data_IF_908691202788
#
_entry.id   IF_908691202788
#
_cell.length_a   1.000
_cell.length_b   1.000
_cell.length_c   1.000
_cell.angle_alpha   90.00
_cell.angle_beta   90.00
_cell.angle_gamma   90.00
#
_symmetry.space_group_name_H-M   'P 1'
#
loop_
_entity.id
_entity.type
_entity.pdbx_description
1 polymer ?
#
# COMPACT_ATOMS: atom_id res chain seq x y z
N UNK A 1 5.84 26.43 17.24
CA UNK A 1 5.90 27.59 18.60
C UNK A 1 5.29 28.45 18.17
N UNK A 2 4.54 29.62 19.48
CA UNK A 2 3.85 30.52 18.86
C UNK A 2 3.69 31.20 17.59
N UNK A 3 4.78 31.74 17.05
CA UNK A 3 5.56 32.31 16.25
C UNK A 3 5.04 31.69 14.71
N UNK A 4 5.14 30.25 14.64
CA UNK A 4 4.56 29.70 13.61
C UNK A 4 2.75 29.78 13.62
N UNK A 5 2.25 29.92 14.94
CA UNK A 5 1.04 29.89 14.68
C UNK A 5 0.77 31.18 14.71
N UNK A 6 1.02 32.99 14.77
CA UNK A 6 0.71 33.94 14.32
C UNK A 6 1.31 33.80 13.13
N UNK A 7 2.62 33.41 12.39
CA UNK A 7 2.14 33.24 10.86
C UNK A 7 0.95 32.71 10.14
N UNK A 8 0.97 31.42 10.67
CA UNK A 8 -0.16 30.84 9.98
C UNK A 8 -1.27 31.68 10.17
N UNK A 9 -2.17 32.22 11.28
CA UNK A 9 -3.37 32.94 11.05
C UNK A 9 -2.80 34.32 10.12
N UNK A 10 -1.94 35.00 10.17
CA UNK A 10 -1.49 36.06 9.70
C UNK A 10 -1.38 35.80 7.48
N UNK A 11 -1.71 34.42 7.78
CA UNK A 11 -1.76 33.94 6.25
C UNK A 11 -2.84 34.00 5.63
N UNK A 12 -3.57 33.51 6.34
CA UNK A 12 -5.15 33.56 6.64
C UNK A 12 -6.24 34.41 6.39
N UNK A 13 -5.52 35.26 7.47
CA UNK A 13 -6.29 36.96 7.13
C UNK A 13 -5.95 37.17 6.02
N UNK A 14 -4.48 37.37 5.27
CA UNK A 14 -4.61 37.46 3.72
C UNK A 14 -4.79 36.87 2.60
N UNK A 15 -5.46 35.46 3.02
CA UNK A 15 -5.59 34.91 1.82
C UNK A 15 -7.11 34.59 2.05
N UNK A 16 -8.21 35.27 2.37
CA UNK A 16 -9.30 34.65 2.85
C UNK A 16 -10.57 32.95 2.00
N UNK A 17 -9.49 33.04 0.94
CA UNK A 17 -9.74 31.60 0.70
C UNK A 17 -8.82 30.76 1.34
N UNK A 18 -8.22 30.53 1.82
CA UNK A 18 -6.94 29.65 2.44
C UNK A 18 -5.92 29.59 1.78
N UNK A 19 -5.75 29.92 0.14
CA UNK A 19 -4.84 29.62 -0.54
C UNK A 19 -4.25 30.70 -1.14
N UNK A 20 -2.58 30.43 -0.43
CA UNK A 20 -1.52 31.35 -1.11
C UNK A 20 -1.03 31.03 -2.16
N UNK A 21 -1.64 31.58 -3.40
CA UNK A 21 -0.80 31.50 -4.79
C UNK A 21 0.37 30.99 -4.94
N UNK A 22 1.83 31.98 -4.10
CA UNK A 22 2.99 31.54 -3.26
C UNK A 22 3.73 30.48 -2.17
N UNK A 23 2.11 30.17 -1.40
CA UNK A 23 2.23 28.63 -0.83
C UNK A 23 2.63 27.61 -1.51
N UNK A 24 3.59 27.19 -2.22
CA UNK A 24 4.35 26.23 -2.80
C UNK A 24 3.84 25.02 -1.69
N UNK A 25 3.32 24.31 -2.41
CA UNK A 25 3.14 22.91 -2.21
C UNK A 25 4.15 22.22 -1.39
N UNK A 26 5.68 22.73 -2.17
CA UNK A 26 7.18 22.51 -2.13
C UNK A 26 7.80 23.04 -1.42
N UNK A 27 7.44 23.56 -0.59
CA UNK A 27 8.21 24.99 0.04
C UNK A 27 8.38 24.47 1.01
N UNK A 28 10.10 24.04 1.68
CA UNK A 28 10.30 23.52 3.04
C UNK A 28 10.24 24.24 4.17
N UNK A 29 9.73 25.53 4.14
CA UNK A 29 9.18 26.65 4.84
C UNK A 29 7.41 26.25 5.56
N UNK A 30 6.82 25.29 4.58
CA UNK A 30 5.74 25.30 5.42
C UNK A 30 5.29 23.69 5.33
N UNK A 31 6.21 23.13 6.23
CA UNK A 31 5.93 21.96 6.69
C UNK A 31 5.33 21.16 7.34
N UNK A 32 4.16 21.86 7.78
CA UNK A 32 2.80 21.29 8.54
C UNK A 32 1.97 20.49 7.18
N UNK A 33 1.58 21.73 6.40
CA UNK A 33 0.78 21.01 5.05
C UNK A 33 1.30 19.67 4.29
N UNK A 34 2.69 19.59 3.98
CA UNK A 34 2.87 18.30 3.68
C UNK A 34 2.94 17.03 4.07
N UNK A 35 2.84 17.36 5.64
CA UNK A 35 3.24 16.01 6.71
C UNK A 35 2.20 14.98 6.80
N UNK A 36 0.84 15.15 6.08
CA UNK A 36 0.14 13.93 6.20
C UNK A 36 0.00 13.47 7.55
N UNK A 37 -0.04 12.45 7.87
CA UNK A 37 0.01 11.69 9.31
C UNK A 37 1.49 12.64 10.42
N UNK A 38 1.19 13.71 10.72
CA UNK A 38 2.11 14.67 11.70
C UNK A 38 2.79 14.53 12.73
N UNK A 39 3.78 14.07 13.90
CA UNK A 39 3.68 13.81 15.02
C UNK A 39 2.50 14.14 16.08
N UNK A 40 1.94 15.55 15.94
CA UNK A 40 0.54 15.56 16.60
C UNK A 40 -1.01 15.00 16.53
N UNK A 41 -0.87 14.36 15.08
CA UNK A 41 -2.03 13.25 14.94
C UNK A 41 -2.01 11.97 15.65
N UNK A 42 -0.99 11.65 15.98
CA UNK A 42 -0.53 10.64 17.07
C UNK A 42 -0.62 11.24 18.54
N UNK A 43 0.54 12.07 18.17
CA UNK A 43 0.88 11.91 20.16
C UNK A 43 0.70 13.07 20.64
N UNK A 44 -0.55 14.07 20.27
CA UNK A 44 -1.35 14.91 20.91
C UNK A 44 -2.96 15.00 21.48
N UNK A 45 -3.62 14.68 22.34
CA UNK A 45 -4.88 15.17 22.33
C UNK A 45 -5.25 15.76 23.48
N UNK A 46 -6.00 16.54 23.72
CA UNK A 46 -7.08 17.53 24.64
C UNK A 46 -5.59 18.46 25.25
N UNK A 47 -4.40 19.19 23.98
CA UNK A 47 -3.32 19.74 24.79
C UNK A 47 -2.85 18.65 25.47
N UNK A 48 -2.27 17.49 25.85
CA UNK A 48 -1.45 17.19 25.68
C UNK A 48 -0.60 16.16 25.00
N UNK A 49 0.50 15.62 25.77
CA UNK A 49 1.19 15.16 24.80
C UNK A 49 1.18 13.67 25.31
N UNK A 50 1.29 12.36 24.66
CA UNK A 50 1.25 10.95 24.61
C UNK A 50 2.19 10.26 24.06
N UNK A 51 2.80 9.17 24.62
CA UNK A 51 3.95 8.33 24.08
C UNK A 51 3.95 7.12 24.27
N UNK A 52 4.64 6.37 23.79
CA UNK A 52 5.03 4.88 24.11
C UNK A 52 5.62 5.17 25.63
N UNK A 53 5.67 4.36 26.92
CA UNK A 53 6.28 3.83 27.57
C UNK A 53 7.83 3.80 27.19
N UNK A 54 9.00 4.33 27.86
CA UNK A 54 10.40 4.57 27.53
C UNK A 54 10.81 2.87 27.80
N UNK A 55 12.04 3.09 26.64
CA UNK A 55 12.29 1.26 26.87
C UNK A 55 12.80 0.91 27.61
N UNK A 56 13.97 1.75 28.56
CA UNK A 56 14.66 1.26 29.35
C UNK A 56 13.91 1.35 30.95
N UNK A 57 12.66 1.76 31.01
CA UNK A 57 11.89 1.16 32.19
C UNK A 57 10.45 0.91 31.98
N UNK A 58 10.12 0.89 30.67
CA UNK A 58 8.61 0.41 30.55
C UNK A 58 7.69 1.19 31.63
N UNK A 59 7.90 2.69 32.10
CA UNK A 59 6.99 3.24 32.87
C UNK A 59 5.76 3.96 32.19
N UNK A 60 5.04 4.13 32.54
CA UNK A 60 3.62 4.11 32.50
C UNK A 60 3.34 5.84 33.20
N UNK A 61 2.19 6.09 32.67
CA UNK A 61 1.95 7.81 33.45
C UNK A 61 2.85 8.72 32.85
N UNK A 62 2.19 9.84 33.95
CA UNK A 62 3.32 10.79 33.78
C UNK A 62 5.11 10.94 33.63
N UNK A 63 5.44 11.24 32.38
CA UNK A 63 7.06 10.99 32.76
C UNK A 63 7.38 12.06 32.38
N UNK A 64 8.40 12.91 33.19
CA UNK A 64 9.04 14.86 33.12
C UNK A 64 10.51 13.76 32.52
N UNK A 65 10.78 15.26 31.60
CA UNK A 65 12.09 15.08 30.78
C UNK A 65 12.31 15.99 29.76
N UNK A 66 13.26 15.86 29.29
CA UNK A 66 13.93 17.11 28.18
C UNK A 66 12.96 16.70 26.84
N UNK A 67 12.58 16.00 26.72
CA UNK A 67 11.51 14.91 25.50
C UNK A 67 10.43 16.06 25.61
N UNK A 68 10.38 17.00 24.58
CA UNK A 68 8.96 18.24 24.85
C UNK A 68 8.50 18.48 26.09
N UNK A 69 9.61 18.60 27.16
CA UNK A 69 9.17 19.28 28.14
C UNK A 69 8.40 17.86 29.35
N UNK A 70 8.10 16.64 28.95
CA UNK A 70 7.55 15.28 29.38
C UNK A 70 6.27 15.42 28.57
N UNK A 71 5.83 14.17 28.99
CA UNK A 71 4.53 13.51 28.31
C UNK A 71 4.10 12.18 28.92
N UNK A 72 2.54 11.78 28.99
CA UNK A 72 2.07 10.69 29.51
C UNK A 72 2.44 9.66 28.73
N UNK A 73 2.94 8.51 29.18
CA UNK A 73 3.32 7.04 28.67
C UNK A 73 2.00 6.18 28.64
N UNK A 74 1.58 5.88 27.23
CA UNK A 74 0.52 4.69 27.27
C UNK A 74 0.68 3.31 26.46
N UNK A 75 0.56 2.52 27.24
CA UNK A 75 0.55 0.86 26.40
C UNK A 75 0.09 0.81 24.94
N UNK A 76 -1.32 1.86 24.87
CA UNK A 76 -2.05 2.24 23.99
C UNK A 76 -1.09 1.92 22.88
N UNK A 77 0.17 3.06 22.83
CA UNK A 77 1.44 2.99 21.43
C UNK A 77 1.76 1.64 21.24
N UNK A 78 1.82 0.60 21.98
CA UNK A 78 2.31 -0.60 21.55
C UNK A 78 1.30 -2.04 21.06
N UNK A 79 0.15 -1.44 21.27
CA UNK A 79 -1.03 -1.78 20.63
C UNK A 79 -1.76 -1.83 19.43
N UNK A 80 -1.45 -2.42 18.32
CA UNK A 80 -2.09 -2.51 17.22
C UNK A 80 -3.39 -1.91 16.87
N UNK A 81 -4.50 -1.85 18.16
CA UNK A 81 -5.71 -1.09 18.61
C UNK A 81 -5.60 0.13 18.21
N UNK A 82 -4.29 1.10 18.51
CA UNK A 82 -4.04 2.00 18.57
C UNK A 82 -3.94 2.77 16.75
N UNK A 83 -3.78 1.94 15.74
CA UNK A 83 -4.04 2.55 14.72
C UNK A 83 -5.39 2.04 14.24
N UNK A 84 -6.14 1.56 14.69
CA UNK A 84 -7.69 1.18 14.01
C UNK A 84 -8.69 2.83 14.25
N UNK A 85 -8.12 3.71 14.62
CA UNK A 85 -9.07 5.26 14.42
C UNK A 85 -8.84 5.58 13.18
N UNK A 86 -7.80 5.07 12.58
CA UNK A 86 -8.06 5.15 11.19
C UNK A 86 -8.04 4.35 9.71
N UNK A 87 -7.12 3.21 10.28
CA UNK A 87 -7.21 1.80 9.55
C UNK A 87 -8.22 0.91 9.75
N UNK A 88 -9.61 1.43 10.82
CA UNK A 88 -10.59 0.50 10.53
C UNK A 88 -11.70 1.39 10.05
N UNK A 89 -12.66 1.09 9.36
CA UNK A 89 -14.02 2.47 9.16
C UNK A 89 -14.58 1.23 10.17
N UNK A 90 -16.06 2.34 10.46
CA UNK A 90 -16.92 1.48 10.92
C UNK A 90 -18.16 0.74 9.58
N UNK A 91 -19.14 -0.33 10.16
CA UNK A 91 -19.13 -1.41 9.82
C UNK A 91 -20.62 -0.51 9.28
N UNK A 92 -20.99 0.45 9.36
CA UNK A 92 -22.05 1.12 8.72
C UNK A 92 -21.72 1.55 7.25
N UNK A 93 -20.05 1.65 7.01
CA UNK A 93 -19.83 1.92 5.84
C UNK A 93 -19.12 0.37 5.25
N UNK A 94 -19.90 -0.52 5.29
CA UNK A 94 -19.57 -1.28 4.71
C UNK A 94 -19.93 -1.87 3.66
N UNK A 95 -19.24 -2.07 2.67
CA UNK A 95 -19.47 -2.63 1.37
C UNK A 95 -19.54 -4.13 1.23
N UNK A 96 -20.30 -4.96 0.44
CA UNK A 96 -20.40 -6.54 0.93
C UNK A 96 -19.60 -7.17 1.91
N UNK A 97 -20.35 -6.31 3.36
CA UNK A 97 -20.09 -6.78 4.47
C UNK A 97 -18.32 -6.38 5.73
N UNK A 98 -17.63 -5.57 4.82
CA UNK A 98 -16.14 -5.46 4.42
C UNK A 98 -16.38 -3.92 4.14
N UNK A 99 -15.97 -2.62 5.57
CA UNK A 99 -15.72 -1.65 5.41
C UNK A 99 -14.35 -1.48 4.31
N UNK A 100 -14.11 -0.14 4.23
CA UNK A 100 -12.98 0.15 2.70
C UNK A 100 -11.61 0.03 3.43
N UNK A 101 -11.69 0.28 5.05
CA UNK A 101 -10.29 0.15 5.76
C UNK A 101 -11.05 -0.77 6.47
N UNK A 102 -10.70 -2.33 6.37
CA UNK A 102 -10.65 -3.18 7.41
C UNK A 102 -9.54 -3.91 8.19
N UNK A 103 -8.47 -3.21 7.80
CA UNK A 103 -7.31 -3.90 7.89
C UNK A 103 -6.90 -4.46 9.63
N UNK A 104 -7.62 -3.95 10.71
CA UNK A 104 -7.32 -4.28 12.20
C UNK A 104 -8.08 -5.52 12.04
N UNK A 105 -9.51 -5.83 11.70
CA UNK A 105 -9.95 -7.13 11.05
C UNK A 105 -9.68 -8.15 10.95
N UNK A 106 -8.97 -7.69 9.50
CA UNK A 106 -7.69 -8.72 8.57
C UNK A 106 -6.69 -9.24 9.60
N UNK A 107 -6.50 -8.23 10.39
CA UNK A 107 -4.87 -8.52 10.99
C UNK A 107 -5.72 -9.26 12.42
N UNK A 108 -6.99 -9.27 13.31
CA UNK A 108 -7.39 -9.83 14.06
C UNK A 108 -7.76 -11.26 13.83
N UNK A 109 -8.08 -11.38 12.78
CA UNK A 109 -8.38 -12.81 12.39
C UNK A 109 -7.10 -13.74 12.01
N UNK A 110 -6.22 -12.84 11.62
CA UNK A 110 -4.60 -13.56 10.75
C UNK A 110 -3.95 -14.35 12.05
N UNK A 111 -2.96 -14.58 11.53
CA UNK A 111 -2.10 -15.74 13.08
C UNK A 111 -1.02 -14.79 13.59
N UNK A 112 -1.16 -13.60 12.93
CA UNK A 112 0.01 -12.67 13.52
C UNK A 112 -0.93 -11.75 14.66
N UNK A 113 -1.84 -12.11 14.95
CA UNK A 113 -2.78 -11.67 15.89
C UNK A 113 -2.57 -12.29 17.40
N UNK A 114 -2.97 -13.56 16.90
CA UNK A 114 -2.64 -14.78 17.71
C UNK A 114 -1.15 -14.82 18.10
N UNK A 115 -0.07 -14.59 17.70
CA UNK A 115 1.25 -14.63 18.12
C UNK A 115 1.51 -13.23 18.44
N UNK A 116 0.91 -12.66 19.04
CA UNK A 116 1.24 -10.61 19.71
C UNK A 116 1.62 -9.71 18.23
N UNK A 117 1.95 -9.89 16.75
CA UNK A 117 3.02 -9.56 16.17
C UNK A 117 1.70 -8.57 16.09
N UNK A 118 2.09 -7.11 16.41
CA UNK A 118 1.36 -5.55 16.54
C UNK A 118 2.05 -5.18 15.11
N UNK A 119 1.07 -4.38 14.63
CA UNK A 119 1.34 -3.42 13.45
C UNK A 119 2.57 -2.33 13.73
N UNK A 120 2.77 -2.00 14.81
CA UNK A 120 4.26 -1.45 15.37
C UNK A 120 5.26 -2.19 14.74
N UNK A 121 5.73 -3.76 15.59
CA UNK A 121 6.92 -4.45 14.53
C UNK A 121 7.12 -4.67 13.54
N UNK A 122 5.97 -4.34 12.53
CA UNK A 122 6.46 -4.31 11.54
C UNK A 122 6.57 -2.98 10.64
N UNK A 123 5.71 -1.87 10.91
CA UNK A 123 5.81 -0.69 10.38
C UNK A 123 6.24 0.48 11.09
N UNK A 124 6.79 0.13 12.33
CA UNK A 124 7.17 1.24 13.00
C UNK A 124 8.58 0.27 14.13
N UNK A 125 9.26 -0.59 13.37
CA UNK A 125 10.69 -1.30 13.60
C UNK A 125 11.47 -0.71 14.45
N UNK A 126 11.61 -1.00 15.61
CA UNK A 126 12.44 -0.27 16.90
C UNK A 126 12.13 1.11 16.86
N UNK A 127 10.81 1.00 17.41
CA UNK A 127 9.92 2.80 17.59
C UNK A 127 10.32 3.34 16.09
N UNK A 128 11.13 3.41 15.33
CA UNK A 128 11.19 4.39 14.15
C UNK A 128 10.34 4.68 13.03
N UNK A 129 9.45 5.58 12.69
CA UNK A 129 8.68 6.16 12.55
C UNK A 129 8.48 5.80 10.60
N UNK A 130 8.78 4.54 10.51
CA UNK A 130 9.35 4.68 9.25
C UNK A 130 7.87 4.23 8.63
N UNK A 131 6.93 3.58 8.54
CA UNK A 131 5.28 3.34 8.45
C UNK A 131 5.27 2.81 6.87
N UNK A 132 6.42 2.41 6.56
CA UNK A 132 6.86 1.64 4.87
C UNK A 132 5.58 0.50 4.98
N UNK A 133 5.06 0.67 3.24
CA UNK A 133 3.57 0.36 3.24
C UNK A 133 3.79 -0.57 2.04
N UNK A 134 2.67 -0.45 1.09
CA UNK A 134 2.31 -0.86 -0.35
C UNK A 134 3.46 -0.08 -1.59
N UNK A 135 3.65 1.50 -0.75
CA UNK A 135 5.04 2.18 -1.74
C UNK A 135 6.24 1.35 -1.60
N UNK A 136 6.64 0.72 -0.71
CA UNK A 136 8.19 -0.12 -0.19
C UNK A 136 8.44 -0.62 -0.82
N UNK A 137 9.13 -1.09 -2.09
CA UNK A 137 9.13 -2.37 -2.66
C UNK A 137 9.92 -3.26 -1.76
N UNK A 138 11.00 -2.90 -0.64
CA UNK A 138 11.30 -4.16 -0.13
C UNK A 138 10.45 -4.34 0.93
N UNK A 139 9.76 -3.62 1.54
CA UNK A 139 8.34 -4.44 2.54
C UNK A 139 7.73 -5.35 1.41
N UNK A 140 7.38 -4.96 0.58
CA UNK A 140 6.04 -6.07 0.13
C UNK A 140 7.05 -7.18 -0.60
N UNK A 141 8.36 -6.83 -1.00
CA UNK A 141 9.07 -8.44 -1.59
C UNK A 141 9.36 -9.30 0.22
N UNK A 142 9.73 -8.20 1.09
CA UNK A 142 9.76 -9.07 2.55
C UNK A 142 8.99 -10.09 3.14
N UNK A 143 7.23 -9.03 2.49
CA UNK A 143 6.00 -10.12 2.60
C UNK A 143 5.62 -11.01 2.11
N UNK A 144 6.20 -11.20 1.22
CA UNK A 144 5.89 -12.53 -0.11
C UNK A 144 6.79 -13.61 -0.52
N UNK A 145 6.46 -14.96 -0.90
CA UNK A 145 7.21 -15.49 -1.50
C UNK A 145 6.97 -15.57 -2.46
N UNK A 146 7.93 -16.04 -3.92
CA UNK A 146 7.52 -16.52 -5.21
C UNK A 146 8.48 -17.96 -5.36
N UNK A 147 7.65 -18.82 -6.11
CA UNK A 147 7.92 -20.03 -6.53
C UNK A 147 7.60 -20.34 -7.91
N UNK A 148 7.74 -20.62 -8.20
CA UNK A 148 8.36 -21.51 -10.15
C UNK A 148 8.75 -23.01 -10.22
N UNK A 149 7.60 -23.56 -10.72
CA UNK A 149 7.47 -24.67 -10.98
C UNK A 149 7.36 -25.17 -12.45
N UNK A 150 7.37 -26.18 -12.98
CA UNK A 150 6.87 -26.53 -14.50
C UNK A 150 6.57 -28.01 -14.23
N UNK A 151 5.66 -28.78 -15.61
CA UNK A 151 5.50 -30.00 -15.83
C UNK A 151 5.56 -30.23 -16.68
N UNK A 152 5.18 -31.29 -17.32
CA UNK A 152 5.58 -31.88 -18.91
C UNK A 152 4.25 -30.77 -19.66
N UNK A 153 3.12 -30.29 -19.42
CA UNK A 153 2.60 -29.28 -20.35
C UNK A 153 2.44 -28.08 -20.15
N UNK A 154 3.05 -27.63 -18.91
CA UNK A 154 2.64 -25.86 -18.05
C UNK A 154 3.84 -25.79 -17.47
N UNK A 155 3.67 -24.28 -17.06
CA UNK A 155 3.97 -23.88 -15.88
C UNK A 155 3.48 -23.23 -14.74
N UNK A 156 4.24 -22.81 -13.56
CA UNK A 156 3.09 -22.29 -12.57
C UNK A 156 3.86 -21.40 -11.60
N UNK A 157 3.54 -20.24 -11.30
CA UNK A 157 3.94 -19.29 -10.28
C UNK A 157 3.33 -19.62 -9.38
N UNK A 158 3.76 -19.29 -7.96
CA UNK A 158 3.42 -19.64 -6.71
C UNK A 158 3.31 -18.55 -5.65
N UNK A 159 2.59 -17.54 -5.34
CA UNK A 159 2.73 -16.24 -4.92
C UNK A 159 1.95 -17.02 -3.20
N UNK A 160 3.08 -16.60 -1.75
CA UNK A 160 2.76 -17.29 -0.23
C UNK A 160 2.40 -15.76 -0.19
N UNK A 161 1.62 -15.03 0.98
CA UNK A 161 1.84 -13.68 1.67
C UNK A 161 1.92 -14.58 2.97
N UNK A 162 3.30 -14.07 3.35
CA UNK A 162 4.02 -15.00 4.60
C UNK A 162 4.61 -14.40 5.64
N UNK A 163 4.59 -12.68 5.83
CA UNK A 163 4.77 -11.91 6.57
C UNK A 163 4.08 -10.74 6.15
N UNK A 164 2.74 -10.79 6.06
CA UNK A 164 1.94 -9.96 6.09
C UNK A 164 0.52 -9.94 7.08
N UNK A 165 -0.09 -9.73 8.05
CA UNK A 165 -1.18 -10.02 8.60
C UNK A 165 -2.33 -9.68 8.13
N UNK A 166 -2.49 -8.58 7.50
CA UNK A 166 -3.95 -8.27 6.67
C UNK A 166 -3.98 -9.03 5.77
N UNK A 167 -5.10 -8.76 4.52
CA UNK A 167 -5.32 -8.92 3.50
C UNK A 167 -3.92 -8.16 2.15
N UNK A 168 -3.51 -8.72 1.35
CA UNK A 168 -2.74 -7.85 0.35
C UNK A 168 -3.14 -7.86 -0.98
N UNK A 169 -2.87 -6.60 -1.32
CA UNK A 169 -3.21 -5.24 -0.58
C UNK A 169 -4.27 -5.50 0.45
N UNK A 170 -4.51 -4.89 1.59
CA UNK A 170 -5.27 -4.50 2.59
C UNK A 170 -6.66 -3.60 1.94
N UNK A 171 -5.59 -2.65 1.22
CA UNK A 171 -7.73 -1.34 1.07
C UNK A 171 -7.55 -1.40 -0.39
N UNK A 172 -8.88 -0.49 -0.89
CA UNK A 172 -9.43 -0.89 -2.69
C UNK A 172 -8.37 0.10 -3.47
N UNK A 173 -7.06 0.86 -2.53
CA UNK A 173 -6.27 1.64 -3.58
C UNK A 173 -5.63 0.74 -4.30
N UNK A 174 -4.57 0.30 -4.36
CA UNK A 174 -3.95 -0.49 -5.17
C UNK A 174 -4.15 -1.62 -5.57
N UNK A 175 -3.31 -2.08 -6.80
CA UNK A 175 -3.37 -3.41 -7.35
C UNK A 175 -2.06 -3.92 -7.74
N UNK A 176 -2.31 -5.21 -7.39
CA UNK A 176 -1.09 -5.85 -8.03
C UNK A 176 -0.95 -6.88 -9.33
N UNK A 177 -0.43 -6.86 -10.28
CA UNK A 177 -0.88 -7.37 -11.76
C UNK A 177 0.35 -8.88 -11.50
N UNK A 178 0.10 -10.10 -11.93
CA UNK A 178 0.53 -10.80 -12.21
C UNK A 178 0.17 -11.19 -13.55
N UNK A 179 1.45 -10.73 -14.58
CA UNK A 179 1.70 -11.25 -16.01
C UNK A 179 2.30 -12.82 -16.29
N UNK A 180 1.95 -13.22 -17.03
CA UNK A 180 2.96 -13.79 -17.70
C UNK A 180 2.68 -14.50 -19.26
N UNK A 181 3.56 -14.13 -19.99
CA UNK A 181 4.16 -14.40 -21.64
C UNK A 181 4.70 -15.69 -22.06
N UNK A 182 4.36 -16.44 -22.64
CA UNK A 182 4.72 -17.59 -23.27
C UNK A 182 5.74 -16.83 -24.88
N UNK A 183 6.30 -17.57 -24.65
CA UNK A 183 7.45 -16.44 -25.64
C UNK A 183 8.13 -17.74 -26.61
N UNK A 184 8.41 -17.37 -27.88
CA UNK A 184 9.23 -18.26 -28.91
C UNK A 184 10.88 -17.74 -28.51
N UNK A 185 11.70 -18.61 -29.41
CA UNK A 185 13.07 -18.43 -30.00
C UNK A 185 13.44 -17.14 -30.08
N UNK A 186 12.53 -16.43 -30.46
CA UNK A 186 13.11 -14.72 -30.48
C UNK A 186 12.81 -14.09 -29.51
N UNK A 187 12.29 -14.29 -28.28
CA UNK A 187 11.73 -13.77 -27.49
C UNK A 187 10.13 -12.67 -27.60
N UNK A 188 9.21 -13.58 -29.24
CA UNK A 188 8.26 -12.65 -29.03
C UNK A 188 6.79 -13.58 -28.00
N UNK A 189 6.31 -12.69 -27.38
CA UNK A 189 5.18 -13.22 -26.62
C UNK A 189 3.96 -14.05 -28.01
N UNK A 190 4.05 -15.38 -27.54
CA UNK A 190 3.13 -15.78 -28.05
C UNK A 190 1.46 -16.13 -27.86
N UNK A 191 1.50 -15.84 -26.67
CA UNK A 191 0.81 -15.50 -25.48
C UNK A 191 1.01 -14.88 -24.51
N UNK A 192 -0.33 -13.85 -23.88
CA UNK A 192 -0.01 -13.51 -22.44
C UNK A 192 -1.08 -13.93 -21.64
N UNK A 193 -1.16 -13.59 -20.35
CA UNK A 193 -2.45 -14.06 -19.27
C UNK A 193 -2.04 -13.11 -18.18
N UNK A 194 -3.24 -12.63 -17.64
CA UNK A 194 -3.30 -11.23 -16.60
C UNK A 194 -4.31 -12.06 -15.63
N UNK A 195 -3.78 -11.78 -14.33
CA UNK A 195 -4.52 -12.10 -13.25
C UNK A 195 -4.00 -10.63 -12.41
N UNK A 196 -5.30 -10.03 -11.67
CA UNK A 196 -5.48 -9.45 -10.90
C UNK A 196 -5.49 -10.07 -9.02
N UNK A 197 -4.57 -9.29 -8.35
CA UNK A 197 -4.98 -9.21 -7.00
C UNK A 197 -4.87 -7.73 -6.29
N UNK A 198 -6.35 -7.77 -6.17
CA UNK A 198 -7.15 -6.43 -6.10
C UNK A 198 -8.28 -6.72 -5.12
N UNK A 199 -8.97 -5.80 -4.37
CA UNK A 199 -10.51 -5.77 -3.93
C UNK A 199 -11.18 -4.06 -4.66
N UNK A 200 -11.78 -4.85 -5.71
CA UNK A 200 -12.42 -3.92 -6.30
C UNK A 200 -13.95 -3.23 -6.55
N UNK A 201 -14.03 -2.19 -5.99
CA UNK A 201 -15.55 -1.42 -6.14
C UNK A 201 -15.52 -0.35 -6.83
N UNK A 202 -17.00 -0.28 -6.91
CA UNK A 202 -17.11 1.10 -8.24
C UNK A 202 -18.67 1.53 -7.23
N UNK A 203 -18.67 2.80 -7.63
CA UNK A 203 -19.98 3.65 -7.27
C UNK A 203 -20.82 3.93 -8.80
N UNK A 204 -21.96 2.95 -8.31
CA UNK A 204 -23.06 2.89 -9.40
C UNK A 204 -24.76 2.71 -8.24
N UNK A 205 -24.76 3.99 -8.62
CA UNK A 205 -26.37 3.67 -7.49
C UNK A 205 -26.02 3.60 -6.21
N UNK A 206 -24.85 3.47 -5.44
CA UNK A 206 -24.32 3.05 -4.22
C UNK A 206 -23.12 2.45 -4.55
N UNK A 207 -22.15 2.56 -3.65
CA UNK A 207 -20.94 1.32 -3.47
C UNK A 207 -21.28 0.15 -3.52
N UNK A 208 -20.52 -0.87 -4.64
CA UNK A 208 -20.74 -2.30 -4.79
C UNK A 208 -19.15 -2.60 -4.70
N UNK A 209 -19.06 -4.05 -4.76
CA UNK A 209 -17.60 -4.59 -4.57
C UNK A 209 -17.71 -5.73 -6.16
N UNK A 210 -17.24 -5.58 -6.78
CA UNK A 210 -17.34 -6.17 -8.30
C UNK A 210 -16.25 -7.32 -7.97
N UNK A 211 -14.96 -7.41 -7.25
CA UNK A 211 -14.67 -8.76 -6.68
C UNK A 211 -13.57 -8.60 -5.88
N UNK A 212 -13.02 -9.44 -5.04
CA UNK A 212 -12.33 -9.26 -4.33
C UNK A 212 -11.06 -10.30 -4.45
N UNK A 213 -9.89 -10.54 -4.82
CA UNK A 213 -8.98 -11.21 -5.46
C UNK A 213 -7.84 -11.04 -4.52
N UNK A 214 -8.00 -10.53 -3.37
CA UNK A 214 -6.97 -9.78 -2.41
C UNK A 214 -5.81 -11.76 -1.82
N UNK A 215 -4.79 -11.05 -1.65
CA UNK A 215 -4.30 -12.38 -0.53
C UNK A 215 -4.49 -12.16 0.62
N UNK A 216 -4.90 -13.66 1.29
CA UNK A 216 -5.52 -13.42 2.70
C UNK A 216 -4.20 -13.81 3.19
N UNK A 217 -3.88 -13.18 4.59
CA UNK A 217 -2.62 -13.73 5.57
C UNK A 217 -2.21 -15.40 5.36
N UNK A 218 -0.94 -15.62 5.28
CA UNK A 218 -0.69 -16.93 4.94
C UNK A 218 -1.33 -17.87 3.82
N UNK A 219 -2.02 -16.73 3.10
CA UNK A 219 -3.08 -17.70 1.70
C UNK A 219 -1.63 -17.61 0.82
N UNK A 220 -1.63 -19.05 -0.02
CA UNK A 220 -1.20 -19.80 -1.27
C UNK A 220 -1.70 -19.61 -2.42
N UNK A 221 -1.53 -18.87 -3.43
CA UNK A 221 -1.85 -18.48 -4.59
C UNK A 221 -1.18 -19.23 -5.94
N UNK A 222 -1.85 -20.01 -7.19
CA UNK A 222 -0.87 -20.69 -7.99
C UNK A 222 -1.37 -20.09 -9.14
N UNK A 223 -0.85 -19.72 -10.01
CA UNK A 223 -0.84 -19.13 -11.26
C UNK A 223 -0.63 -19.85 -12.48
N UNK A 224 -1.08 -20.57 -12.99
CA UNK A 224 -0.90 -22.08 -14.03
C UNK A 224 -0.86 -21.51 -15.06
N UNK A 225 -0.06 -21.92 -16.11
CA UNK A 225 -0.28 -21.70 -17.96
C UNK A 225 -0.23 -23.48 -18.05
N UNK A 226 -1.42 -23.96 -19.04
CA UNK A 226 -1.77 -25.18 -19.15
C UNK A 226 -3.12 -24.84 -20.38
N UNK A 227 -2.63 -25.84 -21.50
CA UNK A 227 -1.54 -25.89 -22.22
C UNK A 227 -1.04 -24.69 -22.60
N UNK A 228 0.33 -24.71 -22.70
CA UNK A 228 1.21 -23.67 -23.57
C UNK A 228 0.87 -23.66 -25.27
N UNK A 229 1.34 -22.60 -25.34
CA UNK A 229 1.08 -22.63 -27.42
C UNK A 229 2.25 -23.55 -27.87
N UNK A 230 1.80 -23.84 -28.78
CA UNK A 230 2.78 -24.70 -29.66
C UNK A 230 3.83 -23.70 -30.06
N UNK A 231 5.75 -24.05 -29.65
CA UNK A 231 6.50 -22.99 -30.50
C UNK A 231 6.92 -22.62 -29.00
N UNK A 232 6.39 -22.41 -27.70
CA UNK A 232 6.97 -21.66 -26.62
C UNK A 232 7.98 -22.44 -26.10
N UNK A 233 9.25 -21.77 -25.86
CA UNK A 233 10.68 -22.34 -25.51
C UNK A 233 10.93 -21.89 -24.06
N UNK A 234 9.63 -20.58 -23.99
CA UNK A 234 10.24 -20.04 -22.13
C UNK A 234 8.76 -19.57 -21.83
N UNK A 235 8.79 -19.20 -20.36
CA UNK A 235 7.50 -18.28 -19.90
C UNK A 235 8.24 -17.67 -19.24
N UNK A 236 7.99 -16.02 -19.08
CA UNK A 236 8.35 -15.11 -18.79
C UNK A 236 7.11 -14.66 -17.80
N UNK A 237 7.16 -14.56 -16.18
CA UNK A 237 6.41 -13.97 -15.13
C UNK A 237 6.69 -12.88 -14.60
N UNK A 238 6.09 -11.61 -14.96
CA UNK A 238 6.32 -10.60 -13.82
C UNK A 238 5.04 -10.11 -12.72
N UNK A 239 5.27 -9.83 -12.04
CA UNK A 239 4.21 -9.71 -10.44
C UNK A 239 4.97 -7.64 -10.53
N UNK A 240 3.95 -6.64 -11.18
CA UNK A 240 3.92 -5.15 -10.77
C UNK A 240 2.69 -4.94 -9.76
N UNK A 241 3.80 -4.28 -9.01
CA UNK A 241 2.72 -2.94 -7.49
C UNK A 241 2.43 -2.16 -8.29
N UNK A 242 1.01 -1.84 -8.84
CA UNK A 242 0.62 -0.63 -8.44
C UNK A 242 -0.25 0.35 -7.61
N UNK A 243 0.75 0.66 -6.83
CA UNK A 243 -0.18 1.62 -5.14
C UNK A 243 -1.25 2.56 -4.96
N UNK A 244 -0.81 2.91 -6.39
CA UNK A 244 -2.08 4.35 -6.31
C UNK A 244 -2.94 4.16 -7.14
N UNK A 245 -3.43 2.35 -7.92
CA UNK A 245 -4.03 2.31 -8.93
C UNK A 245 -5.88 3.33 -8.53
N UNK A 246 -6.41 3.34 -7.58
CA UNK A 246 -7.47 3.88 -7.53
C UNK A 246 -7.61 4.99 -7.96
N UNK A 247 -6.73 5.94 -6.92
CA UNK A 247 -6.31 7.44 -7.34
C UNK A 247 -5.75 7.66 -9.02
N UNK A 248 -5.30 6.75 -9.51
CA UNK A 248 -4.94 6.95 -11.02
C UNK A 248 -6.31 7.10 -11.54
N UNK A 249 -7.57 6.29 -11.81
CA UNK A 249 -8.75 6.41 -12.10
C UNK A 249 -9.11 7.54 -12.35
N UNK A 250 -9.75 7.80 -10.74
CA UNK A 250 -10.04 9.50 -9.91
C UNK A 250 -9.63 10.65 -10.67
N UNK A 251 -8.34 10.44 -10.62
CA UNK A 251 -7.34 11.95 -11.30
C UNK A 251 -7.66 11.98 -13.03
N UNK A 252 -7.82 10.58 -13.64
CA UNK A 252 -8.18 10.47 -15.10
C UNK A 252 -9.56 11.49 -15.17
N UNK A 253 -10.37 10.85 -14.43
CA UNK A 253 -11.68 11.12 -14.60
C UNK A 253 -11.64 12.30 -14.45
N UNK A 254 -11.81 12.94 -12.91
CA UNK A 254 -11.41 14.47 -13.07
C UNK A 254 -10.98 15.32 -14.41
N UNK A 255 -10.17 14.57 -14.95
CA UNK A 255 -9.04 15.64 -16.12
C UNK A 255 -10.03 15.43 -17.10
N UNK A 256 -10.53 14.64 -17.36
CA UNK A 256 -12.11 14.65 -18.11
C UNK A 256 -12.98 15.38 -18.02
N UNK A 257 -13.09 15.78 -17.42
CA UNK A 257 -14.17 17.19 -16.72
C UNK A 257 -13.73 18.91 -16.92
N UNK A 258 -14.85 19.38 -17.05
CA UNK A 258 -14.39 20.76 -17.22
C UNK A 258 -13.82 21.16 -15.56
N UNK A 259 -12.66 22.09 -15.21
CA UNK A 259 -12.13 22.86 -14.03
C UNK A 259 -11.46 23.80 -14.07
N UNK A 260 -11.02 24.63 -13.14
CA UNK A 260 -9.86 25.60 -13.00
C UNK A 260 -8.39 25.04 -13.87
N UNK A 261 -7.82 26.28 -14.55
CA UNK A 261 -6.12 25.72 -15.00
C UNK A 261 -5.33 25.01 -14.12
N UNK A 262 -5.37 26.15 -12.73
CA UNK A 262 -4.60 25.28 -11.45
C UNK A 262 -5.01 24.18 -10.90
N UNK A 263 -5.94 23.87 -10.85
CA UNK A 263 -6.58 22.72 -10.09
C UNK A 263 -6.03 21.66 -11.55
N UNK A 264 -6.16 21.29 -12.75
CA UNK A 264 -5.50 20.78 -13.84
C UNK A 264 -4.43 20.79 -14.12
N UNK A 265 -3.56 21.95 -13.57
CA UNK A 265 -2.07 21.36 -13.00
C UNK A 265 -1.46 20.73 -11.86
N UNK A 266 -2.52 20.80 -10.85
CA UNK A 266 -2.36 20.52 -9.73
C UNK A 266 -2.65 18.40 -9.92
N UNK A 267 -3.68 18.16 -10.61
CA UNK A 267 -4.36 16.78 -10.63
C UNK A 267 -2.86 16.19 -11.80
N UNK A 268 -2.82 16.92 -12.96
CA UNK A 268 -1.21 16.82 -13.64
C UNK A 268 -0.21 16.22 -13.18
N UNK A 269 0.12 16.69 -11.73
CA UNK A 269 1.27 16.68 -10.98
C UNK A 269 1.13 15.21 -10.12
N UNK A 270 -0.13 15.14 -9.55
CA UNK A 270 -0.77 13.82 -8.53
C UNK A 270 -0.48 12.68 -9.77
N UNK A 271 -0.83 12.88 -11.15
CA UNK A 271 -1.24 12.09 -11.99
C UNK A 271 0.30 11.32 -12.04
N UNK A 272 1.93 12.14 -13.03
CA UNK A 272 2.98 11.96 -12.60
C UNK A 272 3.53 11.63 -11.52
N UNK A 273 3.11 11.60 -10.37
CA UNK A 273 3.34 11.08 -9.25
C UNK A 273 3.15 9.59 -8.67
N UNK A 274 2.02 9.44 -8.98
CA UNK A 274 1.26 8.67 -8.94
C UNK A 274 1.66 7.21 -9.92
N UNK A 275 2.44 7.80 -10.89
CA UNK A 275 2.59 6.73 -12.16
C UNK A 275 4.38 6.58 -11.40
N UNK A 276 5.26 7.34 -11.17
CA UNK A 276 6.39 7.05 -10.88
C UNK A 276 6.62 6.13 -9.27
N UNK A 277 5.16 5.69 -9.13
CA UNK A 277 5.52 5.01 -7.83
C UNK A 277 5.39 3.51 -8.38
N UNK A 278 4.39 3.62 -9.35
CA UNK A 278 4.52 1.80 -9.71
C UNK A 278 6.35 1.09 -10.18
N UNK A 279 6.53 -0.04 -9.43
CA UNK A 279 6.96 -0.94 -9.58
C UNK A 279 7.39 -1.95 -9.70
N UNK A 280 8.22 -2.99 -10.81
CA UNK A 280 8.33 -4.19 -10.58
C UNK A 280 9.05 -4.90 -9.35
N UNK A 281 8.12 -5.78 -9.09
CA UNK A 281 8.54 -6.54 -7.65
C UNK A 281 9.05 -7.72 -8.05
N UNK A 282 8.60 -8.46 -8.78
CA UNK A 282 9.02 -9.84 -9.57
C UNK A 282 9.15 -9.60 -10.64
N UNK A 283 10.27 -10.54 -11.43
CA UNK A 283 10.26 -10.50 -13.07
C UNK A 283 11.15 -12.19 -12.82
N UNK A 284 10.81 -13.29 -13.58
CA UNK A 284 11.30 -14.56 -13.88
C UNK A 284 11.44 -15.02 -14.97
N UNK A 285 12.54 -15.54 -15.86
CA UNK A 285 12.00 -16.52 -16.91
C UNK A 285 12.45 -17.72 -16.61
N UNK A 286 11.96 -18.45 -17.00
CA UNK A 286 11.55 -19.83 -17.19
C UNK A 286 11.98 -20.36 -18.41
N UNK A 287 13.12 -21.38 -18.67
CA UNK A 287 12.99 -22.28 -20.03
C UNK A 287 12.61 -23.38 -19.65
N UNK A 288 11.88 -24.13 -20.87
CA UNK A 288 10.77 -25.08 -20.58
C UNK A 288 11.38 -26.06 -21.09
N UNK A 289 11.50 -27.11 -20.44
CA UNK A 289 12.18 -28.22 -20.77
C UNK A 289 11.84 -28.99 -21.73
N UNK A 290 12.58 -29.60 -22.43
CA UNK A 290 12.30 -30.37 -23.97
C UNK A 290 12.31 -29.07 -25.30
N UNK A 291 12.30 -27.62 -25.09
CA UNK A 291 12.49 -27.45 -26.36
C UNK A 291 14.08 -27.11 -27.34
N UNK A 292 14.54 -28.18 -26.76
CA UNK A 292 16.01 -28.12 -27.20
C UNK A 292 16.41 -29.42 -27.95
N UNK A 293 15.59 -30.51 -27.90
CA UNK A 293 15.59 -31.56 -28.72
C UNK A 293 14.95 -31.48 -29.67
N UNK A 294 15.33 -30.61 -31.16
CA UNK A 294 14.91 -30.95 -32.48
C UNK A 294 15.69 -31.84 -32.78
N UNK A 295 15.70 -33.06 -33.20
CA UNK A 295 16.18 -34.45 -33.91
C UNK A 295 17.29 -33.68 -34.85
N UNK A 296 18.55 -33.97 -34.54
CA UNK A 296 19.67 -34.35 -35.53
C UNK A 296 19.75 -35.67 -35.70
N UNK A 297 18.70 -36.58 -36.28
CA UNK A 297 18.80 -37.46 -37.56
C UNK A 297 18.27 -37.38 -38.43
#
# INVERSE_FOLDING_TARGET
GPEAMKASVALHLKHPQGFDPDARLESPALPLAHSGVSCAVCHVRSWQRFGPPPKTSAAVGKINGAAHGGFTASNAFEDSQFCASCHQFPQSMAINGKPLENTLTEWKESSFSKQGITCQQCHMPDRRHEFRGIHDPEMVRKGLTFKLSQNKTGTRLTITSKWIGHAFPTYVTPKVIVLADALDRDGKSLRSWQWDIIREVEYDNGWQEKRDTRLMPGETRRFILTPLPAGSVSVRYRVTVIPDHFYKGVYSDLLAGEMQPDAAAQIRRAVKLAEKNDYLLFEQVMKLSGAGESNNR
#
